data_IF_802464176427
#
_entry.id   IF_802464176427
#
_cell.length_a   1.000
_cell.length_b   1.000
_cell.length_c   1.000
_cell.angle_alpha   90.00
_cell.angle_beta   90.00
_cell.angle_gamma   90.00
#
_symmetry.space_group_name_H-M   'P 1'
#
loop_
_entity.id
_entity.type
_entity.pdbx_description
1 polymer ?
#
# COMPACT_ATOMS: atom_id res chain seq x y z
N UNK A 1 -13.63 -66.57 -39.26
CA UNK A 1 -13.57 -65.24 -39.83
C UNK A 1 -13.46 -65.08 -38.10
N UNK A 2 -12.48 -64.84 -37.19
CA UNK A 2 -12.78 -64.10 -35.49
C UNK A 2 -12.48 -62.92 -35.86
N UNK A 3 -13.11 -62.00 -35.39
CA UNK A 3 -13.45 -60.70 -35.31
C UNK A 3 -12.40 -60.34 -34.07
N UNK A 4 -11.25 -60.14 -33.79
CA UNK A 4 -10.43 -59.47 -32.51
C UNK A 4 -10.90 -58.37 -32.23
N UNK A 5 -11.76 -58.00 -31.12
CA UNK A 5 -11.87 -56.69 -30.42
C UNK A 5 -10.54 -56.34 -29.62
N UNK A 6 -9.30 -55.27 -30.15
CA UNK A 6 -8.76 -55.17 -29.28
C UNK A 6 -9.53 -53.30 -28.69
N UNK A 7 -9.32 -53.64 -27.03
CA UNK A 7 -10.18 -52.92 -26.38
C UNK A 7 -8.77 -52.19 -25.59
N UNK A 8 -8.68 -51.22 -26.77
CA UNK A 8 -7.42 -49.79 -26.00
C UNK A 8 -7.87 -49.49 -24.66
N UNK A 9 -7.20 -49.82 -23.33
CA UNK A 9 -7.76 -49.43 -21.80
C UNK A 9 -6.84 -48.08 -22.53
N UNK A 10 -7.30 -47.11 -22.54
CA UNK A 10 -6.59 -46.01 -22.05
C UNK A 10 -6.82 -45.45 -20.46
N UNK A 11 -5.14 -45.87 -20.10
CA UNK A 11 -4.75 -45.71 -18.80
C UNK A 11 -4.84 -44.15 -18.66
N UNK A 12 -5.94 -43.35 -18.21
CA UNK A 12 -5.87 -41.80 -17.67
C UNK A 12 -5.09 -41.97 -16.59
N UNK A 13 -3.77 -41.87 -16.57
CA UNK A 13 -2.63 -41.26 -15.01
C UNK A 13 -3.66 -40.06 -14.90
N UNK A 14 -4.63 -39.90 -13.86
CA UNK A 14 -4.87 -39.26 -13.09
C UNK A 14 -3.64 -38.43 -12.11
N UNK A 15 -2.97 -37.41 -12.69
CA UNK A 15 -1.59 -36.46 -12.11
C UNK A 15 -2.23 -35.80 -11.02
N UNK A 16 -2.15 -37.00 -9.74
CA UNK A 16 -2.41 -36.96 -8.37
C UNK A 16 -1.77 -34.96 -7.83
N UNK A 17 -2.56 -34.28 -7.43
CA UNK A 17 -1.78 -32.93 -7.28
C UNK A 17 -0.51 -33.46 -5.91
N UNK A 18 0.73 -33.11 -6.07
CA UNK A 18 1.86 -32.91 -5.15
C UNK A 18 1.72 -31.85 -4.38
N UNK A 19 1.42 -32.30 -3.03
CA UNK A 19 1.46 -31.68 -1.98
C UNK A 19 3.04 -31.20 -1.46
N UNK A 20 3.73 -30.14 -0.99
CA UNK A 20 5.17 -29.92 -0.59
C UNK A 20 5.42 -29.59 0.79
N UNK A 21 3.77 -29.04 1.09
CA UNK A 21 3.57 -28.12 2.46
C UNK A 21 1.84 -28.41 2.52
N UNK A 22 1.40 -28.73 4.03
CA UNK A 22 0.35 -28.51 4.23
C UNK A 22 0.30 -27.88 6.11
N UNK A 23 -0.21 -27.13 6.25
CA UNK A 23 -0.22 -26.69 7.62
C UNK A 23 -1.60 -26.21 8.40
N UNK A 24 -1.87 -26.72 9.50
CA UNK A 24 -3.23 -26.11 10.15
C UNK A 24 -3.45 -25.50 11.41
N UNK A 25 -2.29 -26.19 12.29
CA UNK A 25 -2.21 -25.82 13.17
C UNK A 25 -3.01 -26.47 14.37
N UNK A 26 -3.93 -27.35 13.68
CA UNK A 26 -5.28 -28.01 14.51
C UNK A 26 -4.64 -29.04 15.79
N UNK A 27 -3.59 -29.90 15.66
CA UNK A 27 -2.83 -30.19 16.16
C UNK A 27 -2.09 -29.87 17.78
N UNK A 28 -2.56 -28.56 17.99
CA UNK A 28 -2.24 -28.16 19.55
C UNK A 28 -0.95 -27.57 19.62
N UNK A 29 0.04 -27.91 20.36
CA UNK A 29 1.25 -27.41 20.45
C UNK A 29 2.43 -28.30 20.11
N UNK A 30 1.94 -29.36 18.79
CA UNK A 30 2.38 -29.96 18.15
C UNK A 30 3.69 -29.44 17.37
N UNK A 31 2.65 -28.17 16.75
CA UNK A 31 3.63 -27.26 16.37
C UNK A 31 5.00 -26.57 16.27
N UNK A 32 5.23 -26.32 17.30
CA UNK A 32 6.55 -26.05 18.07
C UNK A 32 7.76 -27.33 17.72
N UNK A 33 7.47 -28.45 17.32
CA UNK A 33 8.29 -29.31 17.05
C UNK A 33 8.72 -29.13 15.55
N UNK A 34 7.95 -28.43 14.93
CA UNK A 34 8.01 -28.48 13.33
C UNK A 34 8.58 -27.34 12.34
N UNK A 35 8.05 -26.18 13.74
CA UNK A 35 8.64 -24.37 13.05
C UNK A 35 9.72 -24.07 14.34
N UNK A 36 10.70 -23.43 13.70
CA UNK A 36 12.13 -23.40 14.84
C UNK A 36 11.63 -21.44 14.53
N UNK A 37 11.96 -21.07 15.75
CA UNK A 37 12.00 -19.76 16.16
C UNK A 37 13.85 -19.64 15.75
N UNK A 38 13.68 -18.22 15.24
CA UNK A 38 15.22 -17.79 15.17
C UNK A 38 15.73 -17.54 16.06
N UNK A 39 17.33 -17.78 16.04
CA UNK A 39 17.84 -17.02 17.04
C UNK A 39 18.98 -16.06 16.89
N UNK A 40 19.27 -15.51 15.50
CA UNK A 40 19.49 -14.34 14.95
C UNK A 40 19.83 -12.92 15.70
N UNK A 41 18.57 -13.03 16.41
CA UNK A 41 18.70 -11.97 17.18
C UNK A 41 17.95 -12.14 18.97
N UNK A 42 18.22 -11.93 19.66
CA UNK A 42 17.98 -12.70 20.93
C UNK A 42 16.07 -11.80 21.26
N UNK A 43 15.98 -10.81 20.92
CA UNK A 43 14.82 -10.28 20.65
C UNK A 43 13.85 -10.46 19.86
N UNK A 44 13.26 -11.61 19.03
CA UNK A 44 12.63 -11.12 18.56
C UNK A 44 11.01 -11.65 19.17
N UNK A 45 10.28 -11.23 18.66
CA UNK A 45 8.74 -11.74 18.79
C UNK A 45 8.32 -13.04 18.89
N UNK A 46 7.66 -14.01 20.10
CA UNK A 46 7.40 -14.76 19.93
C UNK A 46 5.46 -14.83 19.12
N UNK A 47 5.28 -16.51 18.65
CA UNK A 47 4.02 -16.63 18.15
C UNK A 47 3.37 -17.57 19.62
N UNK A 48 1.90 -17.08 19.19
CA UNK A 48 1.36 -18.03 20.01
C UNK A 48 0.16 -18.88 19.43
N UNK A 49 -0.23 -19.85 19.57
CA UNK A 49 -1.41 -20.68 18.94
C UNK A 49 -2.65 -20.17 19.64
N UNK A 50 -3.69 -19.65 18.71
CA UNK A 50 -4.80 -19.13 19.07
C UNK A 50 -6.04 -19.06 17.68
N UNK A 51 -7.43 -19.12 17.96
CA UNK A 51 -8.45 -18.66 17.07
C UNK A 51 -8.47 -17.01 16.74
N UNK A 52 -7.61 -16.22 17.59
CA UNK A 52 -8.08 -14.89 18.04
C UNK A 52 -9.30 -14.58 18.95
N UNK A 53 -9.57 -13.12 18.65
CA UNK A 53 -11.20 -12.63 19.55
C UNK A 53 -12.10 -13.19 18.37
N UNK A 54 -12.18 -13.38 17.31
CA UNK A 54 -13.21 -13.74 16.82
C UNK A 54 -12.86 -14.94 15.74
N UNK A 55 -13.94 -15.96 15.35
CA UNK A 55 -13.60 -17.28 14.32
C UNK A 55 -15.17 -17.80 14.51
N UNK A 56 -15.03 -18.52 12.79
CA UNK A 56 -15.62 -19.34 12.75
C UNK A 56 -15.81 -20.27 13.43
N UNK A 57 -14.93 -21.51 13.83
CA UNK A 57 -14.79 -22.55 14.65
C UNK A 57 -13.51 -22.70 15.27
N UNK A 58 -13.60 -22.66 16.58
CA UNK A 58 -12.16 -22.36 17.60
C UNK A 58 -11.26 -23.32 17.31
N UNK A 59 -11.63 -24.68 17.16
CA UNK A 59 -10.28 -25.34 16.96
C UNK A 59 -9.65 -25.28 14.89
N UNK A 60 -10.90 -25.10 13.70
CA UNK A 60 -10.21 -24.83 12.67
C UNK A 60 -9.35 -23.45 12.14
N UNK A 61 -9.73 -22.53 13.44
CA UNK A 61 -9.45 -21.08 12.58
C UNK A 61 -8.34 -20.92 13.64
N UNK A 62 -7.80 -21.56 14.35
CA UNK A 62 -6.63 -21.78 15.16
C UNK A 62 -5.38 -21.54 14.45
N UNK A 63 -4.68 -20.35 14.83
CA UNK A 63 -2.97 -19.92 13.80
C UNK A 63 -2.10 -19.34 14.53
N UNK A 64 -0.77 -19.52 14.21
CA UNK A 64 -0.20 -18.88 14.67
C UNK A 64 0.22 -17.01 14.77
N UNK A 65 0.13 -16.46 15.97
CA UNK A 65 -0.41 -15.12 16.32
C UNK A 65 1.02 -14.38 16.95
N UNK A 66 1.29 -13.29 16.28
CA UNK A 66 2.17 -11.94 16.46
C UNK A 66 1.60 -12.11 17.97
N UNK A 67 2.63 -11.91 19.04
CA UNK A 67 2.14 -11.53 20.26
C UNK A 67 2.48 -10.39 21.44
N UNK A 68 3.72 -9.71 20.53
CA UNK A 68 4.33 -8.73 21.46
C UNK A 68 4.71 -7.62 20.14
N UNK A 69 4.25 -5.98 20.92
CA UNK A 69 4.17 -4.94 19.63
C UNK A 69 5.34 -4.44 19.66
N UNK A 70 6.19 -3.88 18.11
CA UNK A 70 7.09 -3.21 18.46
C UNK A 70 8.72 -4.13 18.11
N UNK A 71 7.92 -5.70 17.68
CA UNK A 71 9.32 -6.52 17.36
C UNK A 71 9.59 -7.18 16.12
N UNK A 72 10.43 -7.17 15.70
CA UNK A 72 10.31 -8.03 14.90
C UNK A 72 10.16 -9.82 14.75
N UNK A 73 9.84 -10.51 13.94
CA UNK A 73 9.46 -12.03 14.30
C UNK A 73 10.24 -12.91 12.90
N UNK A 74 10.62 -13.96 13.69
CA UNK A 74 11.45 -14.69 12.72
C UNK A 74 11.02 -16.44 12.78
N UNK A 75 10.25 -17.18 12.15
CA UNK A 75 9.73 -18.38 12.45
C UNK A 75 9.82 -19.13 11.28
N UNK A 76 10.69 -20.50 11.43
CA UNK A 76 10.55 -20.94 10.00
C UNK A 76 10.13 -22.73 9.79
N UNK A 77 10.27 -22.77 8.74
CA UNK A 77 10.25 -24.89 9.26
C UNK A 77 10.65 -25.31 7.57
N UNK A 78 10.97 -26.49 7.58
CA UNK A 78 11.20 -27.38 6.63
C UNK A 78 10.29 -27.67 5.50
N UNK A 79 10.21 -27.42 4.64
CA UNK A 79 8.90 -28.39 3.67
C UNK A 79 9.13 -29.64 4.01
N UNK A 80 8.02 -30.49 3.89
CA UNK A 80 7.80 -32.24 4.05
C UNK A 80 8.69 -33.00 2.95
N UNK A 81 9.15 -32.16 1.73
CA UNK A 81 9.52 -32.08 0.74
C UNK A 81 10.19 -31.30 0.10
N UNK A 82 12.07 -30.84 0.00
CA UNK A 82 12.44 -30.26 -0.54
C UNK A 82 11.96 -30.58 -2.27
N UNK A 83 11.87 -29.63 -3.82
CA UNK A 83 11.20 -30.01 -4.65
C UNK A 83 12.26 -28.77 -5.97
N UNK A 84 11.95 -28.67 -6.80
CA UNK A 84 12.05 -27.69 -7.77
C UNK A 84 10.94 -27.76 -8.41
N UNK A 85 10.63 -26.37 -8.87
CA UNK A 85 9.63 -26.38 -9.69
C UNK A 85 10.00 -26.36 -11.44
N UNK A 86 11.02 -26.95 -11.95
CA UNK A 86 11.03 -27.05 -12.99
C UNK A 86 10.36 -28.27 -14.04
N UNK A 87 9.57 -27.23 -15.19
CA UNK A 87 8.15 -27.86 -15.55
C UNK A 87 7.00 -28.25 -15.14
N UNK A 88 7.09 -27.72 -13.80
CA UNK A 88 5.76 -27.72 -13.08
C UNK A 88 5.44 -26.18 -13.02
N UNK A 89 3.97 -26.07 -12.26
CA UNK A 89 3.56 -25.27 -11.38
C UNK A 89 3.96 -25.11 -10.15
N UNK A 90 3.92 -23.59 -9.52
CA UNK A 90 4.34 -23.47 -7.96
C UNK A 90 3.13 -22.74 -7.83
N UNK A 91 2.30 -23.07 -6.85
CA UNK A 91 1.13 -22.94 -5.84
C UNK A 91 1.54 -22.64 -4.47
N UNK A 92 1.48 -21.58 -3.79
CA UNK A 92 1.97 -20.99 -2.71
C UNK A 92 0.94 -20.12 -1.89
N UNK A 93 0.05 -20.69 -1.27
CA UNK A 93 -1.21 -20.41 -0.47
C UNK A 93 -1.21 -20.21 1.14
N UNK A 94 -1.68 -19.08 1.64
CA UNK A 94 -1.59 -19.07 3.16
C UNK A 94 -2.82 -18.14 3.25
N UNK A 95 -3.16 -18.50 4.64
CA UNK A 95 -4.35 -17.42 5.41
C UNK A 95 -3.61 -16.04 6.62
N UNK A 96 -4.11 -15.09 6.42
CA UNK A 96 -3.37 -14.25 6.98
C UNK A 96 -4.82 -13.23 7.55
N UNK A 97 -4.85 -12.96 8.61
CA UNK A 97 -5.83 -12.29 9.79
C UNK A 97 -5.39 -11.15 10.44
N UNK A 98 -6.06 -9.52 9.75
CA UNK A 98 -5.30 -8.39 10.92
C UNK A 98 -6.39 -8.17 11.74
N UNK A 99 -6.24 -9.08 12.99
CA UNK A 99 -7.53 -8.57 13.83
C UNK A 99 -6.96 -7.33 14.96
N UNK A 100 -6.34 -6.69 14.82
CA UNK A 100 -5.99 -5.65 15.65
C UNK A 100 -5.85 -4.38 14.85
N UNK A 101 -6.42 -4.56 13.89
CA UNK A 101 -6.47 -3.43 12.54
C UNK A 101 -5.13 -2.36 12.93
N UNK A 102 -4.15 -3.72 11.74
CA UNK A 102 -2.69 -3.00 11.71
C UNK A 102 -2.61 -1.97 11.07
N UNK A 103 -2.13 -1.64 11.72
CA UNK A 103 -1.26 0.02 11.21
C UNK A 103 -0.40 0.15 10.11
N UNK A 104 0.84 -0.43 10.73
CA UNK A 104 1.97 -0.97 10.14
C UNK A 104 2.79 -2.41 10.55
N UNK A 105 2.74 -3.47 9.31
CA UNK A 105 3.20 -4.39 9.85
C UNK A 105 3.20 -5.58 8.09
N UNK A 106 4.57 -6.42 8.39
CA UNK A 106 4.39 -7.91 7.28
C UNK A 106 3.28 -8.72 7.51
N UNK A 107 3.06 -9.03 6.42
CA UNK A 107 2.19 -10.40 6.51
C UNK A 107 1.88 -11.38 5.33
N UNK A 108 3.25 -11.28 4.84
CA UNK A 108 3.99 -11.94 3.93
C UNK A 108 4.60 -13.61 4.65
N UNK A 109 4.72 -14.37 3.42
CA UNK A 109 6.18 -15.64 3.79
C UNK A 109 6.74 -15.52 2.54
N UNK A 110 7.63 -16.01 3.25
CA UNK A 110 9.13 -15.95 2.38
C UNK A 110 9.70 -17.81 2.38
N UNK A 111 9.81 -18.17 0.45
CA UNK A 111 10.50 -19.49 0.47
C UNK A 111 11.78 -19.28 0.61
N UNK A 112 11.90 -20.66 1.17
CA UNK A 112 13.92 -20.50 0.98
C UNK A 112 14.39 -21.17 0.27
N UNK A 113 15.88 -21.62 -0.32
CA UNK A 113 16.43 -22.65 -0.64
C UNK A 113 16.65 -24.03 0.67
N UNK A 114 16.72 -25.16 0.42
CA UNK A 114 16.90 -26.10 1.00
C UNK A 114 18.10 -26.05 2.17
N UNK A 115 19.09 -25.24 1.97
CA UNK A 115 20.61 -25.18 2.77
C UNK A 115 19.84 -23.93 3.56
N UNK A 116 19.31 -23.40 3.13
CA UNK A 116 18.77 -22.55 4.69
C UNK A 116 18.57 -22.72 6.19
N UNK A 117 19.71 -22.04 6.69
CA UNK A 117 19.58 -22.42 8.24
C UNK A 117 18.63 -21.71 9.01
N UNK A 118 17.58 -22.53 9.76
CA UNK A 118 16.21 -22.11 10.12
C UNK A 118 16.33 -21.02 11.62
N UNK A 119 17.51 -21.71 12.18
CA UNK A 119 17.74 -20.67 13.39
C UNK A 119 18.37 -19.56 13.01
N UNK A 120 18.88 -19.26 11.74
CA UNK A 120 19.53 -18.13 11.40
C UNK A 120 18.71 -17.08 10.48
N UNK A 121 17.35 -17.74 10.81
CA UNK A 121 16.74 -17.02 9.26
C UNK A 121 16.14 -15.46 9.89
N UNK A 122 16.55 -14.27 8.84
CA UNK A 122 16.54 -12.40 9.26
C UNK A 122 16.58 -12.08 8.20
N UNK A 123 16.10 -11.01 7.96
CA UNK A 123 16.01 -9.66 7.19
C UNK A 123 16.86 -10.09 5.76
N UNK A 124 17.81 -10.57 6.15
CA UNK A 124 18.77 -10.60 4.44
C UNK A 124 19.35 -11.45 4.55
N UNK A 125 18.47 -12.99 5.27
CA UNK A 125 18.76 -14.16 4.27
C UNK A 125 18.07 -13.89 3.16
N UNK A 126 18.68 -15.04 2.53
CA UNK A 126 18.59 -15.49 0.90
C UNK A 126 17.17 -15.91 0.91
N UNK A 127 16.18 -15.46 0.22
CA UNK A 127 14.77 -16.52 -0.07
C UNK A 127 15.00 -16.70 -1.49
N UNK A 128 13.93 -17.58 -2.27
CA UNK A 128 13.47 -17.65 -3.34
C UNK A 128 12.65 -16.61 -3.63
N UNK A 129 11.19 -16.50 -3.11
CA UNK A 129 10.02 -15.81 -3.47
C UNK A 129 9.69 -15.32 -1.80
N UNK A 130 9.20 -14.00 -1.71
CA UNK A 130 8.50 -13.31 -0.73
C UNK A 130 6.97 -13.22 -1.61
N UNK A 131 6.18 -13.87 -0.37
CA UNK A 131 4.99 -13.53 -1.18
C UNK A 131 3.38 -12.91 0.16
N UNK A 132 2.52 -11.98 -0.21
CA UNK A 132 1.65 -11.89 0.73
C UNK A 132 1.72 -10.42 1.19
N UNK A 133 0.56 -9.75 2.27
CA UNK A 133 0.38 -8.34 2.37
C UNK A 133 0.93 -7.57 3.24
N UNK A 134 1.56 -6.29 2.85
CA UNK A 134 2.44 -5.64 3.01
C UNK A 134 1.42 -4.32 3.55
N UNK A 135 1.63 -4.03 5.05
CA UNK A 135 0.65 -2.56 5.36
C UNK A 135 1.12 -1.56 6.08
N UNK A 136 1.40 -0.80 5.45
CA UNK A 136 2.13 0.30 6.35
C UNK A 136 1.88 1.85 6.41
N UNK A 137 0.64 1.76 7.26
CA UNK A 137 -0.17 3.73 7.10
C UNK A 137 -1.02 3.95 5.56
N UNK A 138 -1.51 4.38 5.49
CA UNK A 138 -2.08 5.00 4.04
C UNK A 138 -1.83 4.81 2.80
N UNK A 139 -0.38 4.64 2.91
CA UNK A 139 0.39 4.57 1.28
C UNK A 139 0.93 3.65 0.84
N UNK A 140 0.87 2.17 2.11
CA UNK A 140 1.61 0.75 1.36
C UNK A 140 0.30 -0.04 2.07
N UNK A 141 -0.72 -0.38 1.20
CA UNK A 141 -1.37 -1.40 1.24
C UNK A 141 -1.10 -2.49 0.32
N UNK A 142 -0.33 -3.20 0.09
CA UNK A 142 -0.03 -4.01 -1.34
C UNK A 142 0.30 -5.72 -1.14
N UNK A 143 0.09 -6.59 -1.96
CA UNK A 143 0.46 -7.68 -2.29
C UNK A 143 1.92 -7.63 -2.62
N UNK A 144 3.06 -8.00 -2.27
CA UNK A 144 3.99 -7.98 -1.99
C UNK A 144 4.24 -9.30 -3.22
N UNK A 145 4.65 -9.62 -4.24
CA UNK A 145 5.33 -10.34 -5.27
C UNK A 145 6.93 -10.41 -5.31
N UNK A 146 7.54 -11.13 -4.73
CA UNK A 146 9.22 -10.31 -5.37
C UNK A 146 10.17 -11.72 -5.38
N UNK A 147 10.89 -12.15 -6.65
CA UNK A 147 11.48 -13.00 -6.74
C UNK A 147 13.04 -12.96 -6.39
N UNK A 148 14.01 -13.74 -6.43
CA UNK A 148 14.99 -13.44 -6.23
C UNK A 148 15.53 -14.25 -7.67
N UNK A 149 16.15 -13.12 -8.35
CA UNK A 149 16.59 -13.32 -9.53
C UNK A 149 18.14 -13.33 -9.94
N UNK A 150 18.86 -14.23 -10.34
CA UNK A 150 20.48 -13.46 -10.51
C UNK A 150 21.08 -12.98 -9.14
N UNK A 151 20.95 -13.36 -7.92
CA UNK A 151 21.20 -12.86 -6.29
C UNK A 151 20.50 -11.70 -6.71
N UNK A 152 19.48 -11.26 -7.29
CA UNK A 152 18.81 -10.34 -6.68
C UNK A 152 17.44 -10.14 -6.21
N UNK A 153 16.87 -9.39 -5.91
CA UNK A 153 15.19 -9.60 -5.18
C UNK A 153 14.86 -8.65 -6.16
N UNK A 154 13.89 -8.81 -6.78
CA UNK A 154 13.31 -7.89 -8.10
C UNK A 154 11.42 -8.38 -7.45
N UNK A 155 11.21 -7.27 -7.85
CA UNK A 155 9.71 -6.55 -7.53
C UNK A 155 8.57 -6.70 -8.32
N UNK A 156 7.50 -7.31 -8.04
CA UNK A 156 6.45 -6.47 -9.52
C UNK A 156 6.78 -5.24 -9.38
N UNK A 157 6.02 -4.90 -10.65
CA UNK A 157 6.03 -3.20 -10.91
C UNK A 157 4.72 -3.14 -10.88
N UNK A 158 3.81 -3.91 -10.81
CA UNK A 158 2.36 -3.87 -10.40
C UNK A 158 1.58 -3.67 -9.12
N UNK A 159 1.01 -2.27 -8.58
CA UNK A 159 0.62 -2.20 -7.41
C UNK A 159 -0.58 -3.07 -7.16
N UNK A 160 -0.63 -4.49 -6.26
CA UNK A 160 -2.01 -5.10 -6.08
C UNK A 160 -2.27 -4.95 -5.09
N UNK A 161 -3.54 -4.38 -4.63
CA UNK A 161 -3.70 -3.59 -3.76
C UNK A 161 -4.28 -5.09 -2.74
N UNK A 162 -3.91 -5.32 -1.57
CA UNK A 162 -4.36 -6.32 -0.43
C UNK A 162 -5.51 -5.60 0.39
N UNK A 163 -6.31 -6.65 0.95
CA UNK A 163 -7.12 -6.76 2.14
C UNK A 163 -6.81 -6.16 3.51
N UNK A 164 -7.67 -5.06 4.06
CA UNK A 164 -6.92 -4.20 4.98
C UNK A 164 -8.28 -4.03 6.02
N UNK A 165 -8.99 -4.98 6.20
CA UNK A 165 -9.44 -5.27 7.22
C UNK A 165 -9.23 -6.30 8.32
N UNK A 166 -10.05 -6.52 9.61
CA UNK A 166 -9.94 -7.05 10.57
C UNK A 166 -10.16 -8.71 10.05
N UNK A 167 -10.74 -8.82 8.91
CA UNK A 167 -10.95 -10.10 8.50
C UNK A 167 -10.00 -11.02 8.15
N UNK A 168 -10.00 -12.69 8.29
CA UNK A 168 -9.13 -13.33 7.59
C UNK A 168 -9.76 -13.82 6.02
N UNK A 169 -8.06 -13.63 5.31
CA UNK A 169 -8.21 -13.42 3.52
C UNK A 169 -7.22 -14.44 3.53
N UNK A 170 -7.36 -15.31 2.51
CA UNK A 170 -6.32 -16.09 1.76
C UNK A 170 -5.80 -15.53 0.92
N UNK A 171 -4.57 -15.58 0.47
CA UNK A 171 -3.63 -15.19 -0.03
C UNK A 171 -2.96 -16.50 -1.17
N UNK A 172 -3.13 -16.25 -2.47
CA UNK A 172 -2.88 -17.38 -3.64
C UNK A 172 -1.82 -16.70 -4.65
N UNK A 173 -0.76 -17.31 -4.56
CA UNK A 173 0.33 -16.70 -5.74
C UNK A 173 0.03 -18.18 -6.47
N UNK A 174 0.46 -18.36 -7.81
CA UNK A 174 0.27 -19.38 -9.08
C UNK A 174 1.58 -18.70 -10.08
N UNK A 175 2.25 -19.83 -10.21
CA UNK A 175 3.84 -19.66 -11.07
C UNK A 175 3.39 -20.37 -12.16
N UNK A 176 3.47 -20.46 -13.22
CA UNK A 176 3.33 -21.29 -14.52
C UNK A 176 4.31 -21.61 -15.37
N UNK A 177 4.98 -22.84 -15.75
CA UNK A 177 5.88 -22.85 -16.52
C UNK A 177 6.45 -21.88 -18.07
N UNK A 178 5.02 -21.60 -18.00
CA UNK A 178 4.94 -20.61 -19.55
C UNK A 178 5.82 -18.85 -19.15
N UNK A 179 6.09 -18.86 -17.90
CA UNK A 179 6.15 -17.46 -17.44
C UNK A 179 5.52 -16.92 -16.84
N UNK A 180 4.38 -17.13 -17.21
CA UNK A 180 2.47 -16.73 -16.23
C UNK A 180 2.64 -16.85 -14.63
N UNK A 181 2.22 -15.72 -14.43
CA UNK A 181 1.53 -16.07 -12.60
C UNK A 181 0.07 -15.43 -12.72
N UNK A 182 -0.65 -15.75 -11.86
CA UNK A 182 -1.65 -15.28 -11.16
C UNK A 182 -1.74 -14.95 -9.30
N UNK A 183 -2.28 -13.97 -9.08
CA UNK A 183 -2.49 -13.64 -7.97
C UNK A 183 -4.08 -13.69 -7.43
N UNK A 184 -4.13 -14.45 -6.62
CA UNK A 184 -5.69 -14.85 -5.88
C UNK A 184 -6.10 -13.85 -4.60
N UNK A 185 -6.76 -13.46 -4.07
CA UNK A 185 -7.35 -12.99 -3.00
C UNK A 185 -8.80 -13.37 -2.64
N UNK A 186 -9.27 -14.46 -1.52
CA UNK A 186 -9.96 -14.86 -1.25
C UNK A 186 -10.90 -15.78 -2.40
N UNK A 187 -9.89 -16.66 -3.03
CA UNK A 187 -9.62 -17.23 -3.95
C UNK A 187 -10.56 -16.75 -5.85
N UNK A 188 -10.47 -15.13 -5.46
CA UNK A 188 -10.98 -14.69 -6.67
C UNK A 188 -9.44 -13.78 -6.91
N UNK A 189 -9.58 -13.66 -8.51
CA UNK A 189 -8.27 -13.13 -9.37
C UNK A 189 -8.18 -11.79 -9.42
N UNK A 190 -6.78 -11.16 -8.28
CA UNK A 190 -6.59 -9.86 -7.89
C UNK A 190 -5.72 -9.64 -8.88
N UNK A 191 -4.79 -10.31 -9.50
CA UNK A 191 -3.67 -9.90 -11.08
C UNK A 191 -3.46 -11.06 -11.48
N UNK A 192 -3.02 -10.56 -13.15
CA UNK A 192 -2.20 -12.29 -13.54
C UNK A 192 -1.41 -11.20 -14.96
N UNK A 193 -0.79 -11.91 -15.31
CA UNK A 193 0.32 -11.48 -16.27
C UNK A 193 1.75 -12.36 -16.60
N UNK A 194 2.29 -11.81 -17.28
CA UNK A 194 4.02 -12.37 -17.77
C UNK A 194 5.07 -11.90 -16.37
N UNK A 195 5.93 -12.24 -16.03
CA UNK A 195 6.69 -12.61 -15.41
C UNK A 195 7.88 -11.63 -16.37
N UNK A 196 8.48 -12.01 -17.64
CA UNK A 196 8.94 -10.61 -17.87
C UNK A 196 8.69 -9.06 -18.62
N UNK A 197 7.23 -8.82 -18.06
CA UNK A 197 6.39 -8.06 -18.70
C UNK A 197 6.78 -7.41 -17.24
N UNK A 198 6.49 -8.05 -16.43
CA UNK A 198 5.68 -7.19 -14.70
C UNK A 198 6.68 -7.50 -13.75
N UNK A 199 8.08 -7.51 -14.19
CA UNK A 199 9.09 -7.58 -13.42
C UNK A 199 10.42 -7.29 -14.12
N UNK A 200 11.50 -5.89 -13.46
CA UNK A 200 12.88 -6.08 -14.40
C UNK A 200 13.99 -7.20 -14.24
N UNK A 201 13.49 -8.40 -14.28
CA UNK A 201 14.30 -9.81 -14.75
C UNK A 201 15.71 -9.33 -15.36
N UNK A 202 14.93 -9.01 -16.91
CA UNK A 202 15.96 -8.66 -17.65
C UNK A 202 15.56 -7.65 -18.45
N UNK A 203 17.00 -7.28 -19.23
CA UNK A 203 17.09 -5.64 -19.81
C UNK A 203 15.76 -5.75 -20.69
N UNK A 204 15.76 -4.34 -21.31
CA UNK A 204 14.54 -3.77 -22.44
C UNK A 204 14.95 -4.77 -23.44
N UNK A 205 14.14 -5.18 -24.37
CA UNK A 205 13.92 -5.68 -25.69
C UNK A 205 14.43 -4.92 -26.54
N UNK A 206 14.25 -3.48 -26.65
CA UNK A 206 15.00 -2.38 -27.00
C UNK A 206 15.18 -1.22 -26.61
N UNK A 207 16.49 -0.46 -26.95
CA UNK A 207 16.86 0.99 -26.16
C UNK A 207 16.99 1.94 -27.57
N UNK A 208 17.03 2.83 -26.82
CA UNK A 208 17.30 4.12 -27.54
C UNK A 208 18.65 4.34 -28.54
N UNK A 209 18.68 4.49 -29.56
CA UNK A 209 20.23 3.97 -30.54
C UNK A 209 20.90 5.13 -29.89
N UNK A 210 22.07 4.25 -29.61
CA UNK A 210 23.18 5.19 -29.00
C UNK A 210 23.72 6.12 -29.95
N UNK A 211 23.56 5.88 -30.98
CA UNK A 211 24.33 6.46 -32.25
C UNK A 211 23.63 7.60 -32.99
N UNK A 212 22.18 7.75 -32.70
CA UNK A 212 21.21 8.21 -33.32
C UNK A 212 20.59 9.56 -32.58
N UNK A 213 21.21 10.62 -33.48
CA UNK A 213 21.29 12.45 -33.04
C UNK A 213 19.75 12.76 -33.54
N UNK A 214 18.87 13.82 -32.72
CA UNK A 214 18.46 14.63 -33.57
C UNK A 214 19.10 15.58 -34.83
N UNK A 215 19.02 15.62 -36.03
CA UNK A 215 19.45 16.44 -36.66
C UNK A 215 19.38 18.03 -36.60
N UNK A 216 20.72 18.36 -37.04
CA UNK A 216 20.54 19.67 -36.82
C UNK A 216 19.60 21.18 -37.08
N UNK A 217 19.08 20.53 -38.55
CA UNK A 217 17.86 20.97 -39.38
C UNK A 217 16.74 20.19 -38.79
N UNK A 218 16.38 19.65 -37.73
CA UNK A 218 14.93 19.06 -37.32
C UNK A 218 14.59 20.23 -36.36
N UNK A 219 13.32 21.11 -37.19
CA UNK A 219 12.69 21.81 -36.84
C UNK A 219 11.37 21.18 -36.03
N UNK A 220 10.89 20.94 -34.54
CA UNK A 220 10.16 20.64 -34.06
C UNK A 220 8.79 21.43 -33.62
N UNK A 221 9.26 23.06 -33.48
CA UNK A 221 8.14 24.29 -33.77
C UNK A 221 6.68 24.16 -34.62
N UNK A 222 6.02 24.01 -34.04
CA UNK A 222 4.81 23.49 -35.20
C UNK A 222 4.29 25.32 -35.49
N UNK A 223 4.82 26.24 -34.29
CA UNK A 223 4.82 27.85 -34.91
C UNK A 223 5.62 28.86 -34.78
N UNK A 224 5.98 29.38 -35.31
CA UNK A 224 7.31 30.35 -35.16
C UNK A 224 7.06 31.65 -35.43
N UNK A 225 7.32 32.69 -34.46
CA UNK A 225 7.51 33.99 -34.60
C UNK A 225 7.45 34.67 -35.91
N UNK A 226 6.80 35.45 -36.53
CA UNK A 226 6.53 35.99 -37.76
C UNK A 226 7.47 36.74 -37.94
N UNK A 227 8.87 36.59 -38.98
CA UNK A 227 9.81 37.60 -39.20
C UNK A 227 9.54 38.97 -39.60
N UNK A 228 8.36 38.98 -40.39
CA UNK A 228 8.21 40.45 -41.11
C UNK A 228 7.28 40.87 -39.83
N UNK A 229 6.97 40.51 -39.05
CA UNK A 229 5.90 41.57 -38.15
C UNK A 229 6.82 42.26 -36.94
N UNK A 230 6.97 43.06 -37.25
CA UNK A 230 7.87 43.89 -36.51
C UNK A 230 6.91 45.06 -35.21
N UNK A 231 7.82 45.09 -34.23
CA UNK A 231 7.28 45.96 -33.22
C UNK A 231 6.48 47.51 -33.94
N UNK A 232 5.28 48.02 -33.61
CA UNK A 232 5.28 49.16 -34.14
C UNK A 232 5.88 50.31 -32.79
N UNK A 233 6.45 51.44 -33.81
CA UNK A 233 7.08 52.45 -32.92
C UNK A 233 6.45 53.26 -32.30
N UNK A 234 4.65 52.65 -32.26
CA UNK A 234 3.95 53.60 -30.86
C UNK A 234 3.77 52.38 -29.64
N UNK A 235 4.41 50.89 -29.72
CA UNK A 235 3.99 50.35 -28.90
C UNK A 235 4.43 50.57 -27.12
N UNK A 236 5.65 50.70 -27.59
CA UNK A 236 5.91 51.06 -25.92
C UNK A 236 5.31 52.15 -25.19
N UNK A 237 4.32 52.04 -24.52
CA UNK A 237 3.52 52.74 -23.38
C UNK A 237 3.97 52.50 -22.08
N UNK A 238 4.11 53.51 -21.34
CA UNK A 238 4.25 53.36 -19.85
C UNK A 238 2.83 52.55 -19.47
N UNK A 239 2.91 51.57 -18.40
CA UNK A 239 1.66 50.64 -17.69
C UNK A 239 0.83 51.93 -17.27
N UNK A 240 1.47 52.89 -16.48
CA UNK A 240 0.73 54.38 -15.58
C UNK A 240 0.96 55.64 -16.55
N UNK A 241 0.29 56.63 -16.42
CA UNK A 241 0.50 57.93 -16.67
C UNK A 241 0.01 58.28 -15.82
N UNK A 242 0.36 59.57 -15.21
CA UNK A 242 -0.13 60.94 -14.21
C UNK A 242 -1.49 61.12 -14.80
N UNK A 243 -2.64 61.27 -13.80
CA UNK A 243 -3.69 61.47 -13.69
C UNK A 243 -4.15 62.99 -14.29
N UNK A 244 -4.29 62.76 -15.52
CA UNK A 244 -4.53 64.41 -16.20
C UNK A 244 -5.95 65.14 -15.88
N UNK A 245 -6.55 64.90 -14.96
CA UNK A 245 -7.75 65.49 -14.56
C UNK A 245 -7.16 65.32 -12.29
N UNK A 246 -6.26 65.11 -12.25
CA UNK A 246 -6.16 65.17 -11.16
C UNK A 246 -5.70 66.89 -10.63
N UNK A 247 -5.65 67.48 -9.86
CA UNK A 247 -5.70 69.01 -9.39
C UNK A 247 -5.14 68.99 -8.05
N UNK A 248 -3.92 69.74 -8.06
CA UNK A 248 -3.58 69.81 -6.54
C UNK A 248 -4.37 70.74 -5.60
N UNK A 249 -4.55 69.53 -4.44
CA UNK A 249 -5.26 70.42 -3.70
C UNK A 249 -5.08 71.40 -2.98
N UNK A 250 -5.88 72.50 -2.93
CA UNK A 250 -5.40 73.99 -2.44
C UNK A 250 -5.10 74.43 -0.96
N UNK A 251 -4.77 72.96 -0.12
CA UNK A 251 -4.04 72.99 1.17
C UNK A 251 -2.87 72.13 0.84
N UNK A 252 -2.27 71.64 0.09
CA UNK A 252 -1.13 71.40 -0.21
C UNK A 252 0.35 72.39 -0.44
N UNK A 253 1.11 72.57 0.10
CA UNK A 253 2.37 73.15 1.01
C UNK A 253 3.21 72.63 0.24
N UNK A 254 3.95 73.27 -0.79
CA UNK A 254 4.96 72.69 -1.48
C UNK A 254 6.21 72.87 -0.75
N UNK A 255 6.51 73.67 0.32
CA UNK A 255 7.61 73.57 1.49
C UNK A 255 7.76 72.76 2.07
N UNK A 256 6.35 72.12 2.89
CA UNK A 256 6.12 71.24 3.91
C UNK A 256 5.60 69.51 3.73
N UNK A 257 5.23 69.87 2.40
CA UNK A 257 4.77 68.47 1.54
C UNK A 257 5.62 67.97 0.37
N UNK A 258 6.42 68.76 -0.14
CA UNK A 258 7.31 68.83 -1.05
C UNK A 258 6.69 69.01 -2.73
N UNK A 259 7.01 68.79 -3.42
CA UNK A 259 6.59 68.92 -4.95
C UNK A 259 5.46 68.17 -5.49
N UNK A 260 4.43 68.89 -5.61
CA UNK A 260 3.00 67.79 -5.86
C UNK A 260 2.73 67.19 -7.30
N UNK A 261 3.09 65.57 -7.19
CA UNK A 261 3.22 65.22 -8.60
C UNK A 261 1.47 64.36 -8.51
N UNK A 262 0.96 64.36 -9.69
CA UNK A 262 -0.18 63.93 -9.88
C UNK A 262 -0.19 62.40 -9.80
N UNK A 263 -1.24 61.79 -8.69
CA UNK A 263 -0.92 60.30 -8.75
C UNK A 263 -1.41 59.70 -9.72
N UNK A 264 -0.68 58.38 -10.40
CA UNK A 264 -0.68 57.68 -11.43
C UNK A 264 -1.57 56.92 -11.30
N UNK A 265 -2.66 57.03 -12.70
CA UNK A 265 -3.25 56.03 -13.06
C UNK A 265 -2.73 54.96 -14.17
N UNK A 266 -3.71 53.75 -14.46
CA UNK A 266 -3.25 53.05 -15.64
C UNK A 266 -3.97 53.66 -16.97
N UNK A 267 -2.42 53.60 -17.90
CA UNK A 267 -2.48 53.92 -18.90
C UNK A 267 -3.00 53.25 -20.22
N UNK A 268 -4.48 53.53 -20.15
CA UNK A 268 -5.51 53.46 -21.37
C UNK A 268 -5.09 52.51 -22.74
N UNK A 269 -3.64 53.33 -23.00
CA UNK A 269 -3.04 53.06 -23.92
C UNK A 269 -1.84 51.71 -24.39
N UNK A 270 -1.69 51.81 -22.87
CA UNK A 270 -0.44 50.51 -22.67
C UNK A 270 -1.09 49.31 -23.24
N UNK A 271 -0.26 48.18 -24.36
CA UNK A 271 -0.94 47.08 -24.61
C UNK A 271 -0.23 46.13 -24.03
N UNK A 272 0.55 46.09 -23.34
CA UNK A 272 1.41 45.09 -22.50
C UNK A 272 3.03 45.01 -23.31
N UNK A 273 3.48 43.76 -23.18
CA UNK A 273 4.65 43.49 -23.64
C UNK A 273 4.39 42.80 -25.05
N UNK A 274 5.27 43.50 -26.07
CA UNK A 274 4.86 42.97 -27.62
C UNK A 274 5.31 41.70 -27.92
N UNK A 275 4.76 40.92 -28.03
CA UNK A 275 5.02 39.68 -29.20
C UNK A 275 4.61 39.50 -30.48
N UNK A 276 5.75 38.88 -31.19
CA UNK A 276 5.74 38.69 -33.05
C UNK A 276 4.15 37.90 -32.83
N UNK A 277 3.61 37.83 -33.79
CA UNK A 277 2.11 36.99 -34.18
C UNK A 277 3.24 35.91 -34.66
N UNK A 278 2.61 34.80 -34.39
CA UNK A 278 2.84 33.31 -34.61
C UNK A 278 2.37 32.71 -36.04
N UNK A 279 2.90 32.71 -36.99
CA UNK A 279 2.94 31.94 -38.12
C UNK A 279 3.07 30.13 -38.25
N UNK A 280 2.49 29.40 -39.27
CA UNK A 280 2.73 28.11 -38.99
C UNK A 280 3.79 27.79 -39.73
N UNK A 281 4.70 27.34 -39.08
CA UNK A 281 6.41 26.91 -39.45
C UNK A 281 6.47 25.71 -40.65
N UNK A 282 6.90 26.35 -41.71
CA UNK A 282 6.71 25.77 -43.46
C UNK A 282 7.90 24.58 -43.10
N UNK A 283 8.31 24.36 -41.90
CA UNK A 283 9.66 23.60 -41.83
C UNK A 283 9.25 22.93 -40.92
N UNK A 284 8.26 22.83 -40.03
CA UNK A 284 7.86 21.69 -39.07
C UNK A 284 7.88 20.24 -39.80
N UNK A 285 8.79 19.70 -38.92
CA UNK A 285 9.00 18.13 -39.33
C UNK A 285 8.31 17.18 -38.02
N UNK A 286 7.72 17.73 -37.20
CA UNK A 286 6.96 17.42 -35.86
C UNK A 286 8.04 17.38 -34.83
N UNK A 287 7.31 16.42 -33.77
CA UNK A 287 8.18 16.15 -32.46
C UNK A 287 9.56 15.08 -32.85
N UNK A 288 10.50 15.28 -32.73
CA UNK A 288 11.14 14.04 -33.26
C UNK A 288 11.08 13.23 -31.96
N UNK A 289 11.34 12.07 -32.53
CA UNK A 289 11.10 10.73 -31.73
C UNK A 289 12.35 10.15 -32.13
N UNK A 290 13.62 9.54 -30.90
CA UNK A 290 14.24 9.30 -30.76
C UNK A 290 13.96 7.41 -31.47
N UNK A 291 15.01 6.95 -32.72
CA UNK A 291 15.06 5.81 -33.23
C UNK A 291 15.21 4.47 -32.02
N UNK A 292 14.75 3.44 -31.57
CA UNK A 292 14.56 2.88 -31.35
C UNK A 292 15.44 0.99 -31.78
N UNK A 293 16.39 0.74 -31.19
CA UNK A 293 17.14 -0.54 -31.97
C UNK A 293 16.91 -1.55 -30.85
N UNK A 294 17.28 -3.16 -31.18
CA UNK A 294 17.28 -3.92 -30.78
C UNK A 294 18.40 -3.93 -29.68
N UNK A 295 18.28 -4.31 -28.09
CA UNK A 295 19.29 -4.12 -27.35
C UNK A 295 19.98 -5.19 -27.28
N UNK A 296 21.31 -5.29 -27.69
CA UNK A 296 22.23 -6.08 -27.60
C UNK A 296 22.64 -6.84 -26.35
N UNK A 297 22.25 -6.30 -25.03
CA UNK A 297 22.62 -6.72 -23.79
C UNK A 297 21.01 -7.62 -23.30
N UNK A 298 20.12 -7.79 -24.04
CA UNK A 298 18.92 -8.64 -23.94
C UNK A 298 19.15 -10.18 -24.46
N UNK A 299 18.94 -10.67 -23.26
CA UNK A 299 18.74 -12.27 -23.98
C UNK A 299 17.68 -13.02 -22.76
N UNK A 300 16.96 -13.54 -23.88
CA UNK A 300 15.84 -14.03 -23.17
C UNK A 300 15.77 -15.49 -22.73
N UNK A 301 14.97 -15.17 -21.59
CA UNK A 301 15.09 -16.42 -20.48
C UNK A 301 13.91 -16.99 -19.94
N UNK A 302 13.63 -18.47 -20.86
CA UNK A 302 12.31 -19.11 -20.67
C UNK A 302 12.21 -19.59 -19.27
N UNK A 303 13.50 -19.66 -18.30
CA UNK A 303 13.27 -20.27 -16.89
C UNK A 303 13.08 -19.25 -15.93
N UNK A 304 12.73 -18.06 -16.38
CA UNK A 304 12.03 -17.15 -14.94
C UNK A 304 11.34 -17.64 -13.97
N UNK A 305 10.69 -18.07 -14.23
CA UNK A 305 9.50 -18.98 -13.13
C UNK A 305 10.60 -20.10 -12.41
N UNK A 306 11.50 -20.53 -12.65
CA UNK A 306 12.27 -21.80 -12.00
C UNK A 306 12.86 -21.85 -11.18
N UNK A 307 12.81 -22.35 -10.07
CA UNK A 307 13.73 -22.05 -8.78
C UNK A 307 14.36 -23.81 -8.70
N UNK A 308 15.62 -24.05 -8.20
CA UNK A 308 16.20 -25.99 -8.44
C UNK A 308 16.12 -26.14 -6.82
N UNK A 309 15.57 -25.19 -5.98
CA UNK A 309 15.20 -26.00 -4.82
C UNK A 309 14.61 -25.18 -4.24
N UNK A 310 13.40 -25.28 -3.54
CA UNK A 310 12.83 -25.71 -2.56
C UNK A 310 12.83 -25.88 -1.28
N UNK A 311 12.99 -25.76 -0.27
CA UNK A 311 13.56 -26.54 1.10
C UNK A 311 12.52 -25.78 2.23
N UNK A 312 12.40 -24.69 2.59
CA UNK A 312 11.91 -24.41 3.70
C UNK A 312 11.08 -23.12 3.41
N UNK A 313 9.82 -22.82 4.72
CA UNK A 313 8.92 -21.64 4.37
C UNK A 313 9.29 -20.76 5.51
N UNK A 314 9.17 -19.81 5.78
CA UNK A 314 9.33 -18.71 7.05
C UNK A 314 8.66 -17.29 6.87
N UNK A 315 8.27 -16.99 8.57
CA UNK A 315 8.02 -15.87 8.11
C UNK A 315 8.87 -15.40 8.93
N UNK A 316 9.26 -13.84 8.33
CA UNK A 316 10.21 -13.44 8.56
C UNK A 316 9.81 -11.37 8.71
N UNK A 317 9.51 -10.88 9.83
CA UNK A 317 7.99 -9.97 9.72
C UNK A 317 8.67 -8.78 10.79
N UNK A 318 8.31 -7.31 10.48
CA UNK A 318 8.41 -6.83 11.47
C UNK A 318 7.02 -6.43 11.58
N UNK A 319 6.54 -6.18 13.10
CA UNK A 319 5.26 -5.36 13.55
C UNK A 319 5.12 -4.41 14.79
N UNK A 320 4.71 -3.39 13.91
CA UNK A 320 4.17 -2.17 15.46
C UNK A 320 3.28 -2.72 15.84
N UNK A 321 2.39 -3.17 15.85
CA UNK A 321 1.38 -3.76 16.75
C UNK A 321 0.44 -5.29 16.49
N UNK A 322 1.22 -5.73 17.00
CA UNK A 322 1.10 -7.57 17.28
C UNK A 322 -0.69 -7.81 17.25
N UNK A 323 -1.14 -9.15 16.49
CA UNK A 323 -2.17 -9.64 16.82
C UNK A 323 -2.39 -10.04 14.88
N UNK A 324 -1.51 -10.51 14.40
CA UNK A 324 -1.77 -10.99 12.90
C UNK A 324 -1.64 -12.77 13.47
N UNK A 325 -2.54 -13.16 12.88
CA UNK A 325 -2.53 -14.49 12.38
C UNK A 325 -2.66 -15.30 11.38
N UNK A 326 -1.30 -16.16 11.20
CA UNK A 326 -1.21 -16.44 10.04
C UNK A 326 -1.52 -18.49 10.51
N UNK A 327 -2.49 -18.48 9.18
CA UNK A 327 -2.73 -20.19 8.97
C UNK A 327 -2.81 -21.02 7.43
N UNK A 328 -2.94 -21.98 7.28
CA UNK A 328 -3.88 -23.06 6.41
C UNK A 328 -2.54 -22.39 5.13
N UNK A 329 -1.65 -22.74 5.80
CA UNK A 329 -0.26 -22.68 4.88
C UNK A 329 -0.25 -23.97 3.95
N UNK A 330 -0.19 -23.52 2.54
CA UNK A 330 -0.35 -24.61 1.46
C UNK A 330 0.78 -24.40 0.05
N UNK A 331 1.58 -25.50 0.15
CA UNK A 331 2.48 -25.54 -1.12
C UNK A 331 2.35 -26.68 -2.03
N UNK A 332 1.60 -26.53 -3.42
CA UNK A 332 1.21 -27.58 -4.16
C UNK A 332 1.92 -27.20 -5.67
N UNK A 333 1.50 -28.34 -6.71
CA UNK A 333 1.83 -28.25 -8.34
C UNK A 333 0.31 -27.75 -8.17
N UNK A 334 -0.48 -27.77 -8.16
CA UNK A 334 -1.87 -28.38 -8.37
C UNK A 334 -3.00 -26.90 -7.81
N UNK A 335 -3.34 -26.00 -8.68
CA UNK A 335 -4.38 -25.02 -8.60
C UNK A 335 -5.58 -24.88 -7.97
N UNK A 336 -6.52 -27.11 -8.46
CA UNK A 336 -7.75 -26.75 -7.73
C UNK A 336 -7.26 -27.53 -6.43
N UNK A 337 -6.30 -27.84 -6.14
CA UNK A 337 -6.08 -28.58 -4.46
C UNK A 337 -6.10 -27.55 -3.87
N UNK A 338 -5.49 -26.16 -4.29
CA UNK A 338 -4.92 -25.27 -3.22
C UNK A 338 -6.73 -24.33 -3.04
N UNK A 339 -7.30 -24.03 -4.48
CA UNK A 339 -8.81 -23.56 -4.72
C UNK A 339 -9.56 -24.50 -3.70
N UNK A 340 -10.17 -25.85 -3.53
CA UNK A 340 -10.39 -27.05 -3.10
C UNK A 340 -10.16 -26.46 -1.23
N UNK A 341 -8.73 -26.52 -0.84
CA UNK A 341 -8.10 -25.96 0.20
C UNK A 341 -8.64 -24.56 0.70
N UNK A 342 -8.68 -23.71 0.22
CA UNK A 342 -9.09 -22.56 0.66
C UNK A 342 -10.77 -22.59 0.88
N UNK A 343 -11.34 -23.48 -0.14
CA UNK A 343 -12.92 -23.86 0.13
C UNK A 343 -13.37 -24.84 1.68
N UNK A 344 -12.19 -25.50 1.86
CA UNK A 344 -12.49 -26.34 2.80
C UNK A 344 -12.43 -25.74 4.42
N UNK A 345 -11.25 -24.23 4.41
CA UNK A 345 -10.62 -23.90 5.64
C UNK A 345 -11.35 -22.60 5.68
N UNK A 346 -10.80 -21.75 5.18
CA UNK A 346 -11.46 -20.14 5.51
C UNK A 346 -12.82 -19.68 4.80
N UNK A 347 -13.48 -20.73 3.32
CA UNK A 347 -14.59 -20.54 3.14
C UNK A 347 -15.86 -21.12 3.86
N UNK A 348 -15.32 -22.09 5.07
CA UNK A 348 -16.17 -23.00 5.64
C UNK A 348 -16.57 -22.18 6.76
N UNK A 349 -15.68 -21.29 7.52
CA UNK A 349 -15.66 -20.44 8.71
C UNK A 349 -15.91 -18.94 8.68
N UNK A 350 -15.66 -18.55 7.61
CA UNK A 350 -15.82 -16.62 6.94
C UNK A 350 -16.99 -16.15 7.33
N UNK A 351 -17.75 -17.01 7.69
CA UNK A 351 -19.35 -16.60 7.75
C UNK A 351 -19.65 -16.61 9.05
N UNK A 352 -18.95 -17.73 9.89
CA UNK A 352 -19.24 -17.85 11.35
C UNK A 352 -17.98 -16.55 12.27
N UNK A 353 -17.51 -16.09 11.73
CA UNK A 353 -16.20 -15.14 11.52
C UNK A 353 -16.46 -14.22 11.69
N UNK A 354 -17.06 -13.35 10.44
CA UNK A 354 -18.12 -12.19 10.76
C UNK A 354 -19.02 -12.16 11.38
N UNK A 355 -20.14 -13.20 11.91
CA UNK A 355 -21.09 -12.91 12.89
C UNK A 355 -20.81 -12.89 14.38
N UNK A 356 -19.65 -13.56 14.50
CA UNK A 356 -19.06 -13.58 15.73
C UNK A 356 -18.58 -11.88 16.05
N UNK A 357 -18.22 -11.68 15.00
CA UNK A 357 -17.50 -9.84 15.50
C UNK A 357 -18.49 -9.14 14.54
N UNK A 358 -19.27 -9.09 14.30
CA UNK A 358 -20.61 -8.15 14.39
C UNK A 358 -21.45 -8.26 16.01
N UNK A 359 -21.39 -10.11 16.42
CA UNK A 359 -22.09 -9.69 17.66
C UNK A 359 -21.48 -8.91 18.72
N UNK A 360 -20.17 -9.06 18.49
CA UNK A 360 -18.82 -8.52 19.59
C UNK A 360 -19.03 -6.81 19.62
N UNK A 361 -19.15 -6.16 18.08
CA UNK A 361 -19.36 -4.71 17.91
C UNK A 361 -20.41 -4.27 18.17
N UNK A 362 -21.88 -5.16 17.98
CA UNK A 362 -23.02 -4.76 18.55
C UNK A 362 -23.25 -4.28 20.72
N UNK A 363 -22.74 -5.44 20.89
CA UNK A 363 -22.27 -5.29 22.56
C UNK A 363 -21.39 -4.59 22.73
N UNK A 364 -20.44 -4.40 22.29
CA UNK A 364 -19.76 -3.24 22.64
C UNK A 364 -20.38 -1.66 22.22
N UNK A 365 -20.89 -1.75 21.52
CA UNK A 365 -21.82 -0.27 20.88
C UNK A 365 -22.86 -0.12 22.13
N UNK A 366 -23.43 -1.20 22.43
CA UNK A 366 -24.44 -0.77 23.33
C UNK A 366 -24.25 -1.07 25.16
N UNK A 367 -22.60 -1.12 25.49
CA UNK A 367 -22.07 -0.98 26.99
C UNK A 367 -21.46 1.09 26.42
N UNK A 368 -21.46 1.09 25.39
CA UNK A 368 -20.56 2.30 25.42
C UNK A 368 -21.76 3.54 25.39
N UNK A 369 -22.67 3.11 24.97
CA UNK A 369 -24.47 3.99 24.67
C UNK A 369 -24.74 4.13 26.25
N UNK A 370 -24.83 2.76 27.48
CA UNK A 370 -24.76 2.76 28.38
C UNK A 370 -24.10 3.62 29.72
N UNK A 371 -22.73 3.21 28.99
CA UNK A 371 -21.67 3.89 29.93
C UNK A 371 -21.89 5.73 29.83
N UNK A 372 -22.26 5.94 28.44
CA UNK A 372 -22.47 7.88 27.76
C UNK A 372 -23.62 7.85 28.40
N UNK A 373 -24.42 7.08 28.65
CA UNK A 373 -26.13 7.68 29.25
C UNK A 373 -25.59 8.00 30.78
N UNK A 374 -25.15 7.36 31.66
CA UNK A 374 -24.32 6.93 32.84
C UNK A 374 -23.83 8.16 33.09
N UNK A 375 -23.00 8.78 32.05
CA UNK A 375 -22.14 9.75 32.22
C UNK A 375 -23.23 10.82 32.01
N UNK A 376 -23.63 11.21 31.11
CA UNK A 376 -24.77 12.30 31.32
C UNK A 376 -25.79 12.43 32.72
N UNK A 377 -26.13 11.43 33.07
CA UNK A 377 -26.99 11.34 34.04
C UNK A 377 -26.02 12.50 35.34
N UNK A 378 -24.77 11.03 35.33
CA UNK A 378 -24.11 11.66 36.85
C UNK A 378 -23.89 13.48 36.63
N UNK A 379 -23.83 13.84 35.27
CA UNK A 379 -22.94 15.24 34.71
C UNK A 379 -24.15 16.20 35.46
N UNK A 380 -25.64 15.69 35.11
CA UNK A 380 -26.90 16.40 34.89
C UNK A 380 -27.15 16.43 36.59
N UNK A 381 -26.65 15.48 37.72
CA UNK A 381 -27.07 15.35 39.07
C UNK A 381 -26.04 16.81 39.57
N UNK A 382 -24.68 16.49 39.11
CA UNK A 382 -23.80 17.55 39.51
C UNK A 382 -24.39 19.23 39.56
N UNK A 383 -24.76 19.25 38.23
CA UNK A 383 -24.93 20.63 38.16
C UNK A 383 -26.30 21.17 38.69
N UNK A 384 -27.10 19.80 39.32
CA UNK A 384 -28.22 20.16 39.88
C UNK A 384 -28.06 20.44 41.50
N UNK A 385 -27.09 19.86 41.88
CA UNK A 385 -26.06 19.89 43.13
C UNK A 385 -25.49 21.03 43.08
N UNK A 386 -24.86 21.85 42.01
CA UNK A 386 -24.16 23.19 41.78
C UNK A 386 -24.83 24.63 42.33
N UNK A 387 -26.45 23.79 41.33
CA UNK A 387 -27.11 24.84 41.44
C UNK A 387 -28.04 25.24 42.41
N UNK A 388 -28.38 24.18 43.40
CA UNK A 388 -29.11 24.08 44.61
C UNK A 388 -27.85 24.50 45.72
N UNK A 389 -26.59 24.87 45.81
CA UNK A 389 -25.75 25.13 46.85
C UNK A 389 -25.64 27.26 46.67
N UNK A 390 -25.63 27.53 45.02
CA UNK A 390 -25.74 28.68 44.46
C UNK A 390 -27.32 29.24 45.12
N UNK A 391 -28.28 28.55 45.44
CA UNK A 391 -29.39 29.22 45.69
C UNK A 391 -29.61 29.55 47.24
N UNK A 392 -28.99 28.87 48.30
CA UNK A 392 -28.55 28.58 49.49
C UNK A 392 -27.80 29.73 49.91
N UNK A 393 -27.04 30.30 48.95
CA UNK A 393 -26.27 31.46 48.98
C UNK A 393 -26.97 32.69 48.61
N UNK A 394 -27.51 32.83 48.18
CA UNK A 394 -28.07 33.80 48.29
C UNK A 394 -29.12 34.40 49.33
N UNK A 395 -29.80 33.88 50.16
CA UNK A 395 -30.63 34.23 51.30
C UNK A 395 -30.13 34.89 53.04
N UNK A 396 -28.62 35.22 52.80
CA UNK A 396 -28.19 35.44 53.88
C UNK A 396 -26.81 36.82 53.65
N UNK A 397 -27.57 37.97 52.76
CA UNK A 397 -26.84 39.21 52.94
C UNK A 397 -27.40 40.33 53.45
N UNK A 398 -26.87 40.88 54.75
CA UNK A 398 -27.30 42.28 54.97
C UNK A 398 -26.95 43.39 54.04
N UNK A 399 -28.35 44.48 53.99
CA UNK A 399 -27.93 45.66 53.37
C UNK A 399 -27.01 46.44 54.19
N UNK A 400 -26.05 47.17 52.98
CA UNK A 400 -25.25 48.40 53.59
C UNK A 400 -24.28 48.95 52.43
N UNK A 401 -25.28 50.22 52.53
CA UNK A 401 -24.85 51.25 52.24
C UNK A 401 -23.10 52.10 51.29
N UNK A 402 -24.00 52.20 50.08
CA UNK A 402 -22.85 53.24 49.31
C UNK A 402 -22.05 53.95 49.80
N UNK A 403 -20.84 53.68 48.72
CA UNK A 403 -20.00 55.07 48.31
C UNK A 403 -19.09 54.76 47.18
N UNK A 404 -19.38 55.59 46.24
CA UNK A 404 -18.59 56.16 44.82
C UNK A 404 -16.60 55.89 45.20
N UNK A 405 -16.03 55.92 44.43
CA UNK A 405 -14.79 56.19 43.77
C UNK A 405 -14.23 55.67 43.02
N UNK A 406 -14.38 56.65 41.55
CA UNK A 406 -13.50 56.43 40.44
C UNK A 406 -12.19 56.01 40.56
N UNK A 407 -11.73 55.18 39.89
CA UNK A 407 -10.39 55.15 39.04
C UNK A 407 -10.00 54.01 38.07
N UNK A 408 -9.68 54.39 36.77
CA UNK A 408 -8.71 53.55 35.40
C UNK A 408 -7.87 53.09 35.95
N UNK A 409 -7.67 52.23 34.74
CA UNK A 409 -6.47 51.90 33.98
C UNK A 409 -5.44 51.26 34.04
N UNK A 410 -5.37 50.26 33.65
CA UNK A 410 -4.51 49.70 32.21
C UNK A 410 -3.96 48.55 32.50
N UNK A 411 -4.17 47.80 31.40
CA UNK A 411 -3.12 47.27 30.28
C UNK A 411 -2.11 45.57 30.81
N UNK A 412 -2.30 45.55 29.97
CA UNK A 412 -0.59 44.30 29.92
C UNK A 412 -0.04 43.26 30.47
N UNK A 413 -0.92 41.91 29.81
CA UNK A 413 0.10 40.96 28.75
C UNK A 413 -0.74 40.14 28.22
#
# INVERSE_FOLDING_TARGET
>A
MMLSLAIAVLAVTACRAEIFLKETFEDGDAWKERWVQSKHKSDYGEFKLTSGKFYGDVEKDKGIQTSQDAKFYALSRKLDKSFSNEGKTLVVQFSVKHEQNIDCGGGYLKLFPDDQKLEDVHGESKYNIMFGPDICGPGTKKVHVIFNYKDKNILIKKDIRCKDDEFTHVYTLIVTPDNKYEVLIDNEKAESGELEADWDFLPPKKIKDPDAKKPDDWDDREYIDDPEDTKPEDWDKPEHVPDPDAKKPEDWDDEMDGEWEPPMIDNPDYKGEWKPKQIKNTNYKGVWVHPEIDNPEYIADDALYKFDNFGAVGLDLWQVKSGTIFDNFLITDDPEEAKKFAEETWGATKEGEKKMKEAQDEEERKKMEEEEKKRKEEEGNKKKDDEEDEEEDEEDEPEEDDKKEDTKAKDEL
#
